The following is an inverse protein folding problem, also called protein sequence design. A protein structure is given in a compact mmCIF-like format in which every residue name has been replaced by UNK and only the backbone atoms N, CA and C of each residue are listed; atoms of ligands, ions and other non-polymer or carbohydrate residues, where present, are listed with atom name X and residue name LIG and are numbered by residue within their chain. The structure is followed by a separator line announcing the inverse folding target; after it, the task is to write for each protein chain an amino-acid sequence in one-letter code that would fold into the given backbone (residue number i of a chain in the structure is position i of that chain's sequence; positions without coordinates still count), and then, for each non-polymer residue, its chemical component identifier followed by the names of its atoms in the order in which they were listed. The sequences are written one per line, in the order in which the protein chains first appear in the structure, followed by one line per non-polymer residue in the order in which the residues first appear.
data_IF_264297602960
#
_entry.id   IF_264297602960
#
_cell.length_a   1.000
_cell.length_b   1.000
_cell.length_c   1.000
_cell.angle_alpha   90.00
_cell.angle_beta   90.00
_cell.angle_gamma   90.00
#
_symmetry.space_group_name_H-M   'P 1'
#
loop_
_entity.id
_entity.type
_entity.pdbx_description
1 polymer ?
#
# COMPACT_ATOMS: atom_id res chain seq x y z
N UNK A 1 -30.43 -32.69 13.21
CA UNK A 1 -29.99 -32.67 12.45
C UNK A 1 -29.34 -31.88 11.34
N UNK A 2 -28.35 -31.40 10.76
CA UNK A 2 -27.40 -30.89 9.84
C UNK A 2 -27.20 -29.63 10.48
N UNK A 3 -25.71 -29.07 11.07
CA UNK A 3 -24.91 -28.50 10.51
C UNK A 3 -24.26 -28.68 9.46
N UNK A 4 -23.87 -27.75 8.50
CA UNK A 4 -22.47 -27.76 7.88
C UNK A 4 -22.88 -26.36 7.31
N UNK A 5 -21.54 -25.35 7.66
CA UNK A 5 -20.93 -24.12 7.62
C UNK A 5 -20.04 -24.56 5.91
N UNK A 6 -20.22 -24.25 4.79
CA UNK A 6 -19.54 -24.10 4.00
C UNK A 6 -17.98 -22.98 4.28
N UNK A 7 -16.96 -23.94 4.74
CA UNK A 7 -15.81 -23.40 4.45
C UNK A 7 -15.16 -23.09 3.12
N UNK A 8 -15.27 -21.72 2.33
CA UNK A 8 -14.08 -21.87 1.33
C UNK A 8 -13.35 -22.52 1.61
N UNK A 9 -12.52 -23.03 0.33
CA UNK A 9 -10.97 -23.50 0.74
C UNK A 9 -10.68 -23.01 -0.27
N UNK A 10 -9.33 -21.98 1.05
CA UNK A 10 -7.94 -21.30 0.32
C UNK A 10 -7.47 -22.00 -0.32
N UNK A 11 -7.47 -21.79 -1.83
CA UNK A 11 -6.01 -22.09 -2.62
C UNK A 11 -5.22 -21.28 -3.05
N UNK A 12 -3.77 -21.57 -2.17
CA UNK A 12 -3.02 -20.82 -2.18
C UNK A 12 -2.26 -20.84 -3.62
N UNK A 13 -2.45 -19.88 -4.38
CA UNK A 13 -1.68 -20.00 -5.84
C UNK A 13 -0.39 -19.48 -5.74
N UNK A 14 1.04 -20.35 -5.70
CA UNK A 14 1.84 -20.44 -5.03
C UNK A 14 2.86 -19.79 -6.60
N UNK A 15 2.57 -18.22 -7.21
CA UNK A 15 3.76 -18.21 -8.23
C UNK A 15 4.71 -18.48 -7.68
N UNK A 16 5.77 -19.34 -7.87
CA UNK A 16 7.37 -19.79 -8.06
C UNK A 16 7.71 -18.76 -8.43
N UNK A 17 8.72 -17.67 -8.05
CA UNK A 17 8.97 -16.65 -8.30
C UNK A 17 10.96 -17.12 -8.22
N UNK A 18 11.63 -17.14 -9.22
CA UNK A 18 12.67 -17.60 -8.95
C UNK A 18 13.44 -16.77 -7.98
N UNK A 19 13.90 -17.74 -7.10
CA UNK A 19 14.83 -17.65 -5.89
C UNK A 19 16.27 -16.83 -5.90
N UNK A 20 16.17 -15.59 -6.41
CA UNK A 20 16.91 -14.35 -6.08
C UNK A 20 16.43 -13.38 -4.77
N UNK A 21 17.53 -14.40 -3.49
CA UNK A 21 16.90 -12.90 -2.63
C UNK A 21 17.71 -11.88 -2.76
N UNK A 22 16.43 -10.84 -3.31
CA UNK A 22 16.62 -10.17 -3.55
C UNK A 22 17.14 -8.76 -2.10
N UNK A 23 18.29 -9.32 -1.51
CA UNK A 23 18.36 -8.41 -0.27
C UNK A 23 17.80 -6.95 -0.19
N UNK A 24 16.84 -7.28 0.68
CA UNK A 24 16.16 -5.96 1.68
C UNK A 24 16.60 -4.70 0.94
N UNK A 25 17.46 -3.97 -0.47
CA UNK A 25 18.33 -3.17 -0.68
C UNK A 25 18.62 -2.36 0.90
N UNK A 26 19.71 -1.87 1.04
CA UNK A 26 19.74 -1.52 2.61
C UNK A 26 19.00 -0.59 2.81
N UNK A 27 18.40 -0.54 3.78
CA UNK A 27 17.63 0.96 4.04
C UNK A 27 19.05 1.95 4.32
N UNK A 28 18.62 2.77 3.61
CA UNK A 28 20.34 3.61 4.39
C UNK A 28 20.05 4.61 5.53
N UNK A 29 20.63 3.60 6.44
CA UNK A 29 20.56 3.66 7.79
C UNK A 29 21.01 5.52 8.27
N UNK A 30 20.01 6.33 8.08
CA UNK A 30 20.51 7.81 8.17
C UNK A 30 21.32 7.64 9.24
N UNK A 31 22.27 8.72 9.37
CA UNK A 31 23.15 8.56 10.73
C UNK A 31 22.71 9.51 11.63
N UNK A 32 22.73 8.61 12.96
CA UNK A 32 22.17 9.15 14.32
C UNK A 32 22.59 10.64 14.47
N UNK A 33 21.35 11.24 14.82
CA UNK A 33 21.04 12.77 14.88
C UNK A 33 20.31 12.98 15.92
N UNK A 34 21.18 14.01 16.78
CA UNK A 34 19.72 14.48 17.87
C UNK A 34 18.68 14.68 17.26
N UNK A 35 17.51 14.98 18.23
CA UNK A 35 16.06 14.77 18.19
C UNK A 35 16.07 16.21 17.61
N UNK A 36 16.89 17.36 18.28
CA UNK A 36 16.92 18.56 17.73
C UNK A 36 17.11 19.08 16.43
N UNK A 37 18.11 18.10 15.77
CA UNK A 37 18.77 18.49 14.63
C UNK A 37 17.96 17.38 13.26
N UNK A 38 17.03 16.39 13.92
CA UNK A 38 15.39 16.39 13.17
C UNK A 38 15.44 17.34 12.08
N UNK A 39 15.45 17.31 10.66
CA UNK A 39 14.63 18.05 9.98
C UNK A 39 13.10 17.23 9.47
N UNK A 40 11.87 17.79 9.56
CA UNK A 40 10.80 17.07 9.36
C UNK A 40 10.49 17.57 7.98
N UNK A 41 10.62 16.69 7.29
CA UNK A 41 10.48 16.58 5.45
C UNK A 41 8.81 16.30 5.47
N UNK A 42 8.17 16.96 4.72
CA UNK A 42 6.71 16.77 4.15
C UNK A 42 7.40 15.79 2.88
N UNK A 43 7.38 14.62 2.84
CA UNK A 43 7.56 13.60 1.62
C UNK A 43 6.57 14.53 0.29
N UNK A 44 6.83 14.03 -0.92
CA UNK A 44 6.23 14.44 -2.11
C UNK A 44 4.64 13.39 -2.28
N UNK A 45 3.72 14.23 -1.59
CA UNK A 45 2.19 13.43 -1.89
C UNK A 45 1.41 13.93 -2.83
N UNK A 46 0.98 12.60 -3.44
CA UNK A 46 0.44 12.54 -4.48
C UNK A 46 -1.43 11.86 -3.82
N UNK A 47 -2.14 13.31 -4.11
CA UNK A 47 -3.79 13.45 -3.80
C UNK A 47 -4.22 11.89 -4.75
N UNK A 48 -4.80 11.40 -3.74
CA UNK A 48 -5.53 9.98 -4.67
C UNK A 48 -7.09 10.47 -5.32
N UNK A 49 -7.34 11.70 -4.99
CA UNK A 49 -8.50 12.41 -5.17
C UNK A 49 -10.00 11.50 -4.81
N UNK A 50 -9.78 11.02 -3.76
CA UNK A 50 -10.31 10.29 -3.02
C UNK A 50 -10.40 10.57 -1.54
N UNK A 51 -11.39 11.14 -1.19
CA UNK A 51 -11.35 12.35 0.22
C UNK A 51 -10.84 11.54 1.44
N UNK A 52 -11.51 10.28 1.95
CA UNK A 52 -11.43 9.42 2.92
C UNK A 52 -10.07 8.84 2.67
N UNK A 53 -9.43 8.62 1.93
CA UNK A 53 -8.17 7.54 1.52
C UNK A 53 -7.41 8.85 1.76
N UNK A 54 -7.32 10.02 0.62
CA UNK A 54 -6.36 11.20 1.64
C UNK A 54 -6.53 11.19 2.70
N UNK A 55 -7.09 11.21 3.51
CA UNK A 55 -7.23 11.77 4.69
C UNK A 55 -6.44 10.49 5.49
N UNK A 56 -6.95 9.49 5.11
CA UNK A 56 -6.51 8.15 6.46
C UNK A 56 -4.91 8.07 5.63
N UNK A 57 -4.54 8.57 4.42
CA UNK A 57 -2.95 8.45 4.52
C UNK A 57 -2.04 9.74 4.85
N UNK A 58 -3.22 10.82 5.06
CA UNK A 58 -2.66 11.90 5.91
C UNK A 58 -1.95 12.75 4.56
N UNK A 59 -3.08 13.33 3.97
CA UNK A 59 -3.29 14.23 2.49
C UNK A 59 -2.90 13.12 1.05
N UNK A 60 -2.67 12.03 1.33
CA UNK A 60 -2.46 10.96 0.04
C UNK A 60 -0.84 10.43 0.16
N UNK A 61 -1.10 9.55 -1.37
CA UNK A 61 0.47 8.65 -1.25
C UNK A 61 1.59 9.10 -1.31
N UNK A 62 2.62 8.93 -0.32
CA UNK A 62 4.04 9.17 -0.56
C UNK A 62 4.42 8.70 -1.75
N UNK A 63 5.51 9.34 -2.41
CA UNK A 63 6.86 8.73 -3.51
C UNK A 63 6.90 8.14 -2.92
N UNK A 64 7.69 6.32 -3.15
CA UNK A 64 8.33 5.47 -3.07
C UNK A 64 8.29 4.94 -1.60
N UNK A 65 6.55 5.30 -1.02
CA UNK A 65 6.36 4.59 0.16
C UNK A 65 5.60 2.93 -0.32
N UNK A 66 5.22 2.41 1.29
CA UNK A 66 4.80 0.94 0.65
C UNK A 66 3.67 1.44 1.41
N UNK A 67 2.17 0.72 1.04
CA UNK A 67 0.70 0.95 1.70
C UNK A 67 0.17 0.04 2.21
N UNK A 68 -0.03 -0.88 3.24
CA UNK A 68 -0.58 -1.85 3.44
C UNK A 68 -2.31 -1.99 3.29
N UNK A 69 -2.75 -2.66 2.41
CA UNK A 69 -4.71 -2.61 2.48
C UNK A 69 -4.90 -3.58 3.01
N UNK A 70 -5.29 -3.81 4.41
CA UNK A 70 -5.83 -4.97 5.04
C UNK A 70 -7.25 -4.83 4.79
N UNK A 71 -8.18 -6.22 4.94
CA UNK A 71 -9.76 -6.26 5.60
C UNK A 71 -9.92 -7.76 5.15
N UNK A 72 -11.45 -7.96 5.23
CA UNK A 72 -11.92 -8.71 5.37
C UNK A 72 -12.13 -9.42 3.56
N UNK A 73 -12.16 -10.76 3.03
CA UNK A 73 -12.45 -11.13 2.34
C UNK A 73 -13.92 -10.79 1.76
N UNK A 74 -13.83 -10.25 0.41
CA UNK A 74 -15.01 -9.76 -0.50
C UNK A 74 -15.42 -8.05 -0.09
N UNK A 75 -14.46 -7.42 1.04
CA UNK A 75 -14.51 -5.61 1.48
C UNK A 75 -14.53 -5.06 0.23
N UNK A 76 -13.96 -5.24 -0.32
CA UNK A 76 -13.78 -4.39 -1.75
C UNK A 76 -12.56 -3.70 -2.27
N UNK A 77 -11.03 -4.23 -1.49
CA UNK A 77 -10.08 -3.88 -1.53
C UNK A 77 -9.73 -3.64 -2.86
N UNK A 78 -10.02 -5.07 -3.70
CA UNK A 78 -9.86 -4.27 -5.50
C UNK A 78 -10.09 -3.29 -6.07
N UNK A 79 -11.15 -3.39 -5.58
CA UNK A 79 -12.31 -2.31 -5.91
C UNK A 79 -11.46 -0.76 -5.67
N UNK A 80 -11.14 -0.49 -4.73
CA UNK A 80 -10.93 1.10 -4.19
C UNK A 80 -9.35 0.83 -4.69
N UNK A 81 -8.91 0.13 -4.83
CA UNK A 81 -7.33 0.10 -5.24
C UNK A 81 -7.68 0.44 -6.89
N UNK A 82 -8.20 0.09 -7.69
CA UNK A 82 -8.86 0.27 -9.20
C UNK A 82 -9.17 1.59 -8.83
N UNK A 83 -10.13 1.81 -8.26
CA UNK A 83 -10.69 3.52 -8.65
C UNK A 83 -9.70 4.96 -7.87
N UNK A 84 -9.14 4.11 -6.82
CA UNK A 84 -7.55 5.19 -6.44
C UNK A 84 -6.58 5.25 -7.99
N UNK A 85 -6.02 4.44 -8.33
CA UNK A 85 -5.44 4.00 -9.73
C UNK A 85 -5.96 4.99 -11.12
N UNK A 86 -7.71 4.85 -10.95
CA UNK A 86 -7.72 5.43 -12.05
C UNK A 86 -7.82 6.67 -11.46
N UNK A 87 -7.89 7.31 -10.66
CA UNK A 87 -8.40 8.78 -9.92
C UNK A 87 -6.39 9.59 -9.95
N UNK A 88 -5.92 8.68 -9.95
CA UNK A 88 -4.11 9.19 -9.76
C UNK A 88 -3.82 9.32 -11.15
N UNK A 89 -4.12 8.39 -11.97
CA UNK A 89 -3.99 8.79 -13.74
C UNK A 89 -4.64 9.42 -14.57
N UNK A 90 -5.77 10.37 -13.85
CA UNK A 90 -6.49 11.17 -14.70
C UNK A 90 -5.70 12.06 -13.76
N UNK A 91 -5.30 12.36 -12.91
CA UNK A 91 -4.21 13.52 -12.08
C UNK A 91 -2.95 13.49 -12.42
N UNK A 92 -2.14 12.37 -12.95
CA UNK A 92 -1.21 12.55 -13.73
C UNK A 92 -0.68 11.82 -14.54
N UNK A 93 -0.59 11.42 -15.87
CA UNK A 93 -0.38 10.81 -17.13
C UNK A 93 0.99 9.59 -16.40
N UNK A 94 0.79 8.83 -17.07
CA UNK A 94 2.21 7.70 -16.64
C UNK A 94 3.27 8.47 -17.28
N UNK A 95 4.33 8.23 -16.60
CA UNK A 95 5.33 8.89 -17.03
C UNK A 95 6.19 7.54 -17.93
#
# INVERSE_FOLDING_TARGET
MRGVGAYVQLVEERSEAPARGRRAGAVSSGRPQSLKDVVLERGDRLPTGIGELDRVLGGGVVRGSLVLLGGEPGCGKSTLLLQAARALAKARPPV
#
